data_IF_850952704618
#
_entry.id   IF_850952704618
#
_cell.length_a   1.000
_cell.length_b   1.000
_cell.length_c   1.000
_cell.angle_alpha   90.00
_cell.angle_beta   90.00
_cell.angle_gamma   90.00
#
_symmetry.space_group_name_H-M   'P 1'
#
loop_
_entity.id
_entity.type
_entity.pdbx_description
1 polymer ?
#
# COMPACT_ATOMS: atom_id res chain seq x y z
N UNK A 1 -2.52 -13.02 18.06
CA UNK A 1 -2.79 -11.85 18.21
C UNK A 1 -1.90 -10.47 17.47
N UNK A 2 -1.94 -11.19 15.93
CA UNK A 2 -1.67 -9.45 15.79
C UNK A 2 -1.91 -8.81 14.81
N UNK A 3 -2.79 -8.29 15.64
CA UNK A 3 -3.92 -7.10 15.32
C UNK A 3 -3.56 -6.05 15.66
N UNK A 4 -2.53 -5.32 15.51
CA UNK A 4 -1.87 -4.15 16.16
C UNK A 4 -0.76 -3.21 15.15
N UNK A 5 -0.14 -3.90 14.06
CA UNK A 5 0.13 -2.93 13.28
C UNK A 5 -0.59 -2.47 11.96
N UNK A 6 -1.57 -1.85 12.14
CA UNK A 6 -2.62 -1.39 11.18
C UNK A 6 -2.66 0.12 12.14
N UNK A 7 -2.39 1.28 11.81
CA UNK A 7 -2.89 2.31 12.72
C UNK A 7 -4.35 2.48 12.42
N UNK A 8 -4.90 2.83 13.34
CA UNK A 8 -6.49 2.85 13.19
C UNK A 8 -6.85 3.78 12.47
N UNK A 9 -7.96 4.02 11.91
CA UNK A 9 -8.89 5.01 10.94
C UNK A 9 -9.04 6.46 12.05
N UNK A 10 -8.65 7.34 11.78
CA UNK A 10 -9.03 8.34 10.67
C UNK A 10 -7.11 8.39 11.23
N UNK A 11 -6.26 7.65 11.81
CA UNK A 11 -4.83 8.36 11.52
C UNK A 11 -4.07 7.88 10.03
N UNK A 12 -4.30 6.71 9.98
CA UNK A 12 -3.99 6.34 8.33
C UNK A 12 -4.47 7.50 7.37
N UNK A 13 -5.71 7.83 7.70
CA UNK A 13 -5.89 8.59 6.45
C UNK A 13 -5.15 9.88 6.45
N UNK A 14 -4.62 10.78 7.57
CA UNK A 14 -3.67 11.71 7.65
C UNK A 14 -2.46 10.89 7.23
N UNK A 15 -2.02 10.23 7.63
CA UNK A 15 -0.36 9.96 7.24
C UNK A 15 -0.53 9.06 5.72
N UNK A 16 -1.79 8.62 5.02
CA UNK A 16 -1.62 8.30 3.66
C UNK A 16 -1.39 9.57 2.78
N UNK A 17 -2.41 10.31 3.46
CA UNK A 17 -2.88 12.00 2.43
C UNK A 17 -1.61 12.95 2.57
N UNK A 18 -0.65 12.65 3.60
CA UNK A 18 0.99 13.35 3.91
C UNK A 18 1.80 12.71 3.35
N UNK A 19 1.73 11.18 2.92
CA UNK A 19 2.99 10.52 2.99
C UNK A 19 2.63 10.53 1.38
N UNK A 20 1.34 10.80 0.26
CA UNK A 20 1.36 10.90 -1.23
C UNK A 20 1.18 12.59 -1.58
N UNK A 21 1.12 13.53 -0.63
CA UNK A 21 1.87 14.76 -0.72
C UNK A 21 3.14 15.21 -0.99
N UNK A 22 3.78 14.17 0.19
CA UNK A 22 5.21 14.48 0.11
C UNK A 22 5.60 13.87 -1.40
N UNK A 23 4.98 12.29 -1.82
CA UNK A 23 6.38 11.89 -2.95
C UNK A 23 5.25 12.67 -4.30
N UNK A 24 4.56 13.21 -3.98
CA UNK A 24 3.65 14.15 -5.20
C UNK A 24 4.86 15.31 -5.26
N UNK A 25 5.22 15.91 -4.18
CA UNK A 25 5.70 17.28 -4.33
C UNK A 25 7.20 17.32 -4.61
N UNK A 26 7.79 15.82 -4.15
CA UNK A 26 9.14 15.58 -4.63
C UNK A 26 9.46 15.13 -6.19
N UNK A 27 7.72 14.30 -6.25
CA UNK A 27 8.51 13.53 -7.89
C UNK A 27 7.97 14.54 -8.64
N UNK A 28 6.50 15.21 -8.43
CA UNK A 28 6.37 16.32 -9.35
C UNK A 28 7.30 17.40 -9.41
N UNK A 29 7.96 17.63 -8.65
CA UNK A 29 9.26 19.15 -8.15
C UNK A 29 10.09 18.28 -9.14
N UNK A 30 10.62 17.33 -9.08
CA UNK A 30 11.71 16.61 -9.97
C UNK A 30 11.42 17.03 -11.46
N UNK A 31 10.58 15.93 -11.87
CA UNK A 31 9.78 16.15 -13.39
C UNK A 31 9.97 17.46 -14.10
N UNK A 32 9.36 18.61 -12.90
CA UNK A 32 9.11 20.02 -13.31
C UNK A 32 10.28 20.84 -13.31
N UNK A 33 11.03 20.59 -12.48
CA UNK A 33 12.36 20.73 -12.88
C UNK A 33 13.10 20.55 -14.18
N UNK A 34 13.29 19.31 -14.49
CA UNK A 34 13.74 19.03 -15.56
C UNK A 34 12.58 19.61 -16.75
N UNK A 35 11.83 19.47 -17.10
CA UNK A 35 10.79 19.81 -17.92
C UNK A 35 10.79 21.19 -18.01
N UNK A 36 11.03 22.44 -17.25
CA UNK A 36 11.19 23.96 -16.74
C UNK A 36 12.30 24.04 -17.44
N UNK A 37 13.58 23.03 -17.25
CA UNK A 37 14.91 23.49 -17.87
C UNK A 37 14.74 23.39 -19.28
N UNK A 38 14.33 22.34 -19.83
CA UNK A 38 13.65 22.03 -21.37
C UNK A 38 13.34 22.81 -21.92
N UNK A 39 12.71 23.66 -21.58
CA UNK A 39 11.27 23.88 -21.97
C UNK A 39 11.85 26.08 -22.11
N UNK A 40 12.69 26.03 -21.24
CA UNK A 40 13.14 27.03 -20.78
C UNK A 40 13.98 28.13 -22.11
N UNK A 41 14.02 29.48 -22.49
CA UNK A 41 15.00 29.63 -22.97
C UNK A 41 16.43 29.66 -23.15
N UNK A 42 17.17 30.42 -24.12
CA UNK A 42 18.35 29.80 -24.35
C UNK A 42 19.63 30.95 -22.97
N UNK A 43 20.43 30.10 -22.15
CA UNK A 43 20.84 30.67 -20.80
C UNK A 43 20.67 29.82 -20.16
N UNK A 44 21.61 29.38 -19.23
CA UNK A 44 21.86 28.95 -18.30
C UNK A 44 21.06 30.14 -16.44
N UNK A 45 21.04 31.15 -16.94
CA UNK A 45 20.30 32.02 -15.84
C UNK A 45 18.60 31.88 -15.89
N UNK A 46 18.22 31.90 -17.13
CA UNK A 46 17.18 31.57 -18.00
C UNK A 46 16.24 29.76 -17.79
N UNK A 47 17.24 29.47 -18.21
CA UNK A 47 16.67 27.63 -17.26
C UNK A 47 16.51 27.57 -16.04
N UNK A 48 17.41 28.16 -15.25
CA UNK A 48 17.46 27.81 -13.62
C UNK A 48 16.34 28.90 -13.43
N UNK A 49 16.08 30.00 -13.66
CA UNK A 49 14.36 31.15 -13.28
C UNK A 49 13.29 30.28 -13.92
N UNK A 50 13.06 29.28 -14.77
CA UNK A 50 12.40 28.55 -15.43
C UNK A 50 11.73 27.42 -15.11
N UNK A 51 13.01 26.58 -14.57
CA UNK A 51 12.90 25.06 -13.37
C UNK A 51 12.44 25.76 -11.76
N UNK A 52 13.18 26.69 -11.62
CA UNK A 52 12.37 27.38 -10.40
C UNK A 52 11.07 27.58 -10.85
N UNK A 53 10.58 28.42 -11.18
CA UNK A 53 9.22 28.64 -11.33
C UNK A 53 8.15 27.90 -12.03
N UNK A 54 8.67 26.89 -12.60
CA UNK A 54 7.60 25.93 -13.33
C UNK A 54 7.68 24.70 -12.05
N UNK A 55 8.98 24.68 -11.34
CA UNK A 55 8.71 23.65 -9.76
C UNK A 55 7.80 24.12 -9.11
N UNK A 56 7.83 26.02 -8.40
CA UNK A 56 6.92 26.32 -7.50
C UNK A 56 5.69 26.54 -7.96
N UNK A 57 5.04 26.19 -9.09
CA UNK A 57 3.80 26.47 -9.38
C UNK A 57 2.90 25.29 -9.38
N UNK A 58 3.55 24.39 -9.93
CA UNK A 58 3.38 23.15 -10.24
C UNK A 58 3.37 21.92 -9.14
N UNK A 59 4.68 21.76 -8.62
CA UNK A 59 4.96 20.90 -7.39
C UNK A 59 3.61 20.80 -6.56
N UNK A 60 3.30 22.02 -6.04
CA UNK A 60 1.91 21.88 -4.51
C UNK A 60 0.98 21.15 -5.61
N UNK A 61 0.54 21.49 -7.05
CA UNK A 61 -0.97 20.91 -7.34
C UNK A 61 -0.72 19.37 -8.07
N UNK A 62 0.34 19.32 -8.39
CA UNK A 62 1.01 18.03 -8.46
C UNK A 62 0.24 16.90 -7.03
N UNK A 63 1.30 17.63 -6.24
CA UNK A 63 1.12 16.97 -4.37
C UNK A 63 -0.15 16.65 -3.84
N UNK A 64 -1.21 17.98 -4.43
CA UNK A 64 -2.52 18.02 -3.76
C UNK A 64 -3.12 16.96 -4.47
N UNK A 65 -2.90 16.72 -5.41
CA UNK A 65 -4.02 16.15 -6.22
C UNK A 65 -3.11 14.45 -5.95
N UNK A 66 -2.07 13.98 -5.76
CA UNK A 66 -1.46 12.93 -5.33
C UNK A 66 -2.14 13.01 -3.78
N UNK A 67 -2.43 13.50 -2.92
CA UNK A 67 -2.44 13.78 -1.37
C UNK A 67 -4.43 13.37 -1.82
N UNK A 68 -5.12 14.03 -2.41
CA UNK A 68 -6.49 13.54 -2.54
C UNK A 68 -6.74 12.18 -3.00
N UNK A 69 -5.62 11.93 -3.71
CA UNK A 69 -5.60 10.47 -4.12
C UNK A 69 -5.70 9.41 -3.05
N UNK A 70 -4.53 9.67 -2.27
CA UNK A 70 -4.18 8.84 -1.41
C UNK A 70 -5.24 9.15 -0.37
N UNK A 71 -6.11 9.98 0.31
CA UNK A 71 -6.82 10.81 1.21
C UNK A 71 -8.06 9.73 1.06
N UNK A 72 -8.76 9.94 -0.35
CA UNK A 72 -9.59 9.22 -0.78
C UNK A 72 -9.76 7.54 -0.36
N UNK A 73 -8.62 7.19 -1.54
CA UNK A 73 -7.98 5.73 -1.38
C UNK A 73 -8.57 4.71 0.14
N UNK A 74 -7.38 5.69 1.10
CA UNK A 74 -7.90 5.57 2.51
C UNK A 74 -9.28 5.19 3.60
N UNK A 75 -9.33 6.31 2.72
CA UNK A 75 -10.92 6.71 3.26
C UNK A 75 -12.06 5.65 3.27
N UNK A 76 -11.82 5.27 1.20
CA UNK A 76 -12.82 4.42 1.07
C UNK A 76 -12.29 2.62 1.55
N UNK A 77 -11.03 2.57 1.83
CA UNK A 77 -10.53 1.31 2.20
C UNK A 77 -10.87 1.01 3.46
N UNK A 78 -10.95 2.03 4.51
CA UNK A 78 -11.01 1.99 6.05
C UNK A 78 -13.07 1.76 6.41
N UNK A 79 -13.60 2.64 5.34
CA UNK A 79 -14.79 2.43 4.95
C UNK A 79 -15.24 1.04 4.89
N UNK A 80 -14.73 -0.10 3.89
CA UNK A 80 -14.63 -1.21 3.20
C UNK A 80 -14.37 -1.95 5.06
N UNK A 81 -13.03 -2.09 5.00
CA UNK A 81 -13.07 -3.04 6.65
C UNK A 81 -14.08 -2.73 7.73
N UNK A 82 -14.64 -1.25 8.01
CA UNK A 82 -15.54 -1.19 8.54
C UNK A 82 -17.05 -1.48 8.33
N UNK A 83 -16.99 -1.45 7.13
CA UNK A 83 -18.94 -2.52 6.85
C UNK A 83 -18.77 -3.96 6.23
N UNK A 84 -17.54 -4.88 6.29
CA UNK A 84 -17.48 -6.09 5.71
C UNK A 84 -16.35 -6.71 7.13
N UNK A 85 -15.60 -6.01 8.14
CA UNK A 85 -15.45 -6.99 8.95
C UNK A 85 -13.97 -8.19 8.75
N UNK A 86 -13.39 -7.48 7.65
CA UNK A 86 -13.03 -8.59 6.67
C UNK A 86 -11.91 -7.99 5.99
N UNK A 87 -10.31 -8.25 5.57
CA UNK A 87 -9.40 -7.17 5.66
C UNK A 87 -8.61 -8.57 4.10
N UNK A 88 -9.79 -8.26 2.86
CA UNK A 88 -8.92 -9.34 1.95
C UNK A 88 -8.27 -8.39 1.03
N UNK A 89 -7.49 -8.68 0.01
CA UNK A 89 -7.14 -8.22 -1.59
C UNK A 89 -8.03 -7.71 -2.35
N UNK A 90 -8.75 -7.63 -2.09
CA UNK A 90 -10.48 -7.28 -2.85
C UNK A 90 -10.69 -5.81 -2.31
N UNK A 91 -10.25 -5.44 -1.04
CA UNK A 91 -10.74 -4.04 -0.38
C UNK A 91 -10.04 -3.05 -1.12
N UNK A 92 -8.70 -3.68 -0.97
CA UNK A 92 -7.91 -2.72 -1.83
C UNK A 92 -7.74 -2.06 -3.54
N UNK A 93 -8.32 -3.58 -4.28
CA UNK A 93 -8.78 -3.32 -5.80
C UNK A 93 -10.02 -2.61 -5.47
N UNK A 94 -11.05 -2.95 -4.77
CA UNK A 94 -12.47 -2.18 -5.13
C UNK A 94 -12.11 -0.95 -4.48
N UNK A 95 -11.32 -0.36 -3.84
CA UNK A 95 -11.30 0.97 -3.08
C UNK A 95 -10.38 1.96 -4.57
N UNK A 96 -9.60 0.84 -5.19
CA UNK A 96 -8.70 1.68 -6.02
C UNK A 96 -9.71 1.89 -7.25
N UNK A 97 -10.42 1.51 -7.82
CA UNK A 97 -11.38 1.37 -8.43
C UNK A 97 -12.56 2.46 -8.11
N UNK A 98 -12.98 2.34 -6.80
CA UNK A 98 -14.11 3.10 -6.42
C UNK A 98 -13.34 5.30 -6.36
N UNK A 99 -12.02 4.63 -5.39
CA UNK A 99 -11.17 6.10 -6.32
C UNK A 99 -11.16 6.65 -7.58
N UNK A 100 -10.77 5.64 -7.98
CA UNK A 100 -10.77 6.27 -9.69
C UNK A 100 -11.68 6.58 -10.31
N UNK A 101 -13.16 5.82 -10.20
CA UNK A 101 -14.38 6.51 -10.39
C UNK A 101 -14.83 7.86 -9.67
N UNK A 102 -14.72 7.97 -8.70
CA UNK A 102 -15.49 9.09 -7.54
C UNK A 102 -14.12 10.27 -8.18
N UNK A 103 -12.89 10.01 -8.23
CA UNK A 103 -12.23 11.38 -9.03
C UNK A 103 -12.60 11.63 -10.44
N UNK A 104 -13.31 11.28 -11.24
CA UNK A 104 -13.82 11.38 -12.33
C UNK A 104 -15.01 11.61 -13.00
N UNK A 105 -15.96 11.44 -11.43
CA UNK A 105 -17.61 11.66 -11.40
C UNK A 105 -17.84 12.94 -12.68
N UNK A 106 -16.70 13.93 -12.26
CA UNK A 106 -16.67 15.30 -12.86
C UNK A 106 -17.03 15.03 -14.43
N UNK A 107 -16.03 14.40 -14.66
CA UNK A 107 -15.63 14.38 -16.38
C UNK A 107 -16.38 13.52 -17.11
N UNK A 108 -17.63 13.01 -16.73
CA UNK A 108 -18.87 11.72 -17.26
C UNK A 108 -18.95 10.61 -17.16
N UNK A 109 -19.49 9.57 -17.52
CA UNK A 109 -19.67 8.54 -16.82
C UNK A 109 -18.70 7.31 -17.93
N UNK A 110 -18.45 8.20 -18.84
CA UNK A 110 -17.20 7.09 -19.61
C UNK A 110 -15.62 7.16 -19.20
N UNK A 111 -15.36 8.55 -18.91
CA UNK A 111 -14.08 8.41 -17.96
C UNK A 111 -14.64 7.90 -16.42
N UNK A 112 -15.42 7.98 -15.81
CA UNK A 112 -15.34 7.64 -14.36
C UNK A 112 -15.01 6.05 -14.72
N UNK A 113 -16.12 4.95 -15.82
CA UNK A 113 -15.76 3.79 -15.92
C UNK A 113 -13.68 3.44 -16.37
N UNK A 114 -13.57 4.32 -17.66
CA UNK A 114 -12.12 4.53 -17.31
C UNK A 114 -10.84 4.20 -16.31
N UNK A 115 -11.26 5.31 -15.27
CA UNK A 115 -10.44 5.25 -14.35
C UNK A 115 -10.52 4.92 -12.97
N UNK A 116 -11.73 4.26 -12.89
CA UNK A 116 -11.99 2.79 -12.11
C UNK A 116 -11.18 1.59 -12.76
N UNK A 117 -11.07 1.37 -13.81
CA UNK A 117 -10.50 -0.07 -14.79
C UNK A 117 -9.05 0.23 -14.09
N UNK A 118 -8.47 1.47 -14.58
CA UNK A 118 -6.99 2.09 -14.89
C UNK A 118 -6.82 1.84 -13.16
N UNK A 119 -7.57 2.43 -12.13
CA UNK A 119 -7.40 2.23 -10.60
C UNK A 119 -7.15 1.24 -9.87
N UNK A 120 -8.43 0.21 -10.97
CA UNK A 120 -8.74 -1.42 -10.13
C UNK A 120 -7.37 -2.09 -10.68
N UNK A 121 -6.86 -1.91 -12.19
CA UNK A 121 -5.63 -2.69 -12.68
C UNK A 121 -4.67 -2.31 -11.97
N UNK A 122 -4.53 -1.45 -11.69
CA UNK A 122 -3.02 -0.69 -10.89
C UNK A 122 -2.56 -1.27 -9.63
N UNK A 123 -4.23 -1.33 -8.89
CA UNK A 123 -3.97 -1.82 -7.43
C UNK A 123 -4.29 -3.20 -7.41
N UNK A 124 -4.53 -4.13 -8.38
CA UNK A 124 -4.42 -5.62 -8.56
C UNK A 124 -3.58 -5.87 -8.80
N UNK A 125 -2.50 -4.97 -9.66
CA UNK A 125 -1.32 -5.69 -9.94
C UNK A 125 -0.20 -5.34 -8.43
N UNK A 126 -0.04 -4.36 -8.13
CA UNK A 126 0.49 -3.88 -6.44
C UNK A 126 -0.18 -5.08 -5.63
N UNK A 127 -0.95 -4.97 -4.93
CA UNK A 127 -1.33 -6.47 -4.42
C UNK A 127 -1.13 -7.62 -5.11
N UNK A 128 -0.96 -7.98 -6.11
CA UNK A 128 0.03 -9.11 -6.39
C UNK A 128 0.63 -9.25 -6.26
N UNK A 129 1.50 -8.29 -6.94
CA UNK A 129 3.54 -8.23 -6.43
C UNK A 129 3.64 -8.42 -4.79
N UNK A 130 2.85 -7.79 -4.26
CA UNK A 130 2.78 -8.12 -2.77
C UNK A 130 2.67 -9.37 -2.36
N UNK A 131 1.71 -10.29 -2.47
CA UNK A 131 1.24 -11.84 -2.47
C UNK A 131 2.36 -12.29 -2.83
N UNK A 132 3.04 -12.05 -4.59
CA UNK A 132 4.08 -12.87 -4.31
C UNK A 132 5.42 -12.67 -3.91
N UNK A 133 5.81 -11.27 -3.58
CA UNK A 133 7.05 -11.25 -2.95
C UNK A 133 6.78 -11.78 -1.31
N UNK A 134 6.01 -11.87 -0.83
CA UNK A 134 5.56 -12.49 0.24
C UNK A 134 5.87 -13.69 0.72
N UNK A 135 5.16 -14.57 -0.64
CA UNK A 135 5.48 -15.68 -1.07
C UNK A 135 7.06 -15.95 -1.11
N UNK A 136 7.75 -15.60 -2.23
CA UNK A 136 9.18 -15.41 -2.13
C UNK A 136 10.01 -15.35 -1.16
N UNK A 137 9.85 -14.49 0.04
CA UNK A 137 10.34 -14.24 1.06
C UNK A 137 10.22 -15.38 2.29
N UNK A 138 8.96 -16.05 2.31
CA UNK A 138 8.34 -16.95 2.98
C UNK A 138 9.22 -18.05 2.45
N UNK A 139 9.47 -18.23 1.35
CA UNK A 139 9.96 -19.83 0.70
C UNK A 139 11.76 -19.69 1.20
N UNK A 140 12.06 -18.60 1.39
CA UNK A 140 13.31 -18.01 1.65
C UNK A 140 13.99 -18.14 2.94
N UNK A 141 13.08 -17.86 3.99
CA UNK A 141 12.86 -18.77 5.71
C UNK A 141 12.57 -20.06 5.52
N UNK A 142 11.95 -20.57 4.87
CA UNK A 142 11.00 -22.22 4.95
C UNK A 142 12.53 -22.90 4.67
N UNK A 143 13.28 -22.30 4.27
CA UNK A 143 14.49 -23.69 3.76
C UNK A 143 15.80 -23.28 4.30
N UNK A 144 15.75 -22.36 5.76
CA UNK A 144 16.94 -22.81 6.13
C UNK A 144 16.60 -24.36 7.14
N UNK A 145 17.75 -25.07 6.75
CA UNK A 145 17.65 -26.34 6.99
C UNK A 145 17.39 -25.92 8.85
N UNK A 146 17.10 -27.34 9.13
CA UNK A 146 16.74 -27.36 10.35
C UNK A 146 17.96 -27.71 10.95
N UNK A 147 19.15 -27.08 11.53
CA UNK A 147 19.68 -27.24 12.19
C UNK A 147 19.71 -28.32 12.42
N UNK A 148 20.29 -29.88 11.90
CA UNK A 148 20.60 -30.67 13.02
C UNK A 148 19.67 -31.27 14.01
N UNK A 149 19.26 -31.41 14.67
CA UNK A 149 18.57 -31.77 16.10
C UNK A 149 19.50 -32.81 16.71
N UNK A 150 20.80 -32.93 17.21
CA UNK A 150 21.46 -34.05 17.22
C UNK A 150 20.99 -34.82 18.18
N UNK A 151 20.65 -35.58 18.01
CA UNK A 151 19.58 -36.68 18.98
C UNK A 151 20.36 -36.86 20.10
N UNK A 152 21.59 -36.57 20.56
CA UNK A 152 22.24 -36.06 21.61
C UNK A 152 22.29 -35.21 22.72
N UNK A 153 21.72 -34.81 22.50
CA UNK A 153 21.12 -33.37 23.80
C UNK A 153 19.97 -33.48 24.50
N UNK A 154 19.19 -34.62 24.13
CA UNK A 154 17.94 -35.04 25.36
C UNK A 154 18.68 -35.16 26.46
N UNK A 155 17.91 -34.75 27.85
CA UNK A 155 18.18 -35.07 28.89
C UNK A 155 17.20 -36.59 28.87
N UNK A 156 17.71 -37.33 30.26
CA UNK A 156 17.22 -38.53 30.07
C UNK A 156 16.05 -38.87 30.57
N UNK A 157 15.16 -39.40 29.57
CA UNK A 157 13.35 -39.85 30.39
C UNK A 157 13.38 -40.45 31.11
N UNK A 158 13.27 -40.06 32.24
CA UNK A 158 12.54 -40.91 34.01
C UNK A 158 11.15 -41.43 33.23
N UNK A 159 11.45 -42.81 33.40
CA UNK A 159 10.31 -43.36 34.14
C UNK A 159 8.84 -43.49 33.02
N UNK A 160 8.00 -44.11 32.38
CA UNK A 160 6.80 -44.97 32.56
C UNK A 160 5.47 -44.33 32.71
N UNK A 161 4.52 -45.12 31.33
CA UNK A 161 3.36 -45.21 31.48
C UNK A 161 2.52 -44.54 30.72
N UNK A 162 2.35 -45.17 29.50
CA UNK A 162 0.81 -44.77 28.54
C UNK A 162 0.16 -45.62 29.84
N UNK A 163 -1.52 -45.70 29.02
CA UNK A 163 -2.17 -44.49 28.29
C UNK A 163 -3.97 -44.20 28.76
N UNK A 164 -4.19 -42.67 28.45
CA UNK A 164 -5.43 -42.87 28.99
C UNK A 164 -5.97 -41.16 28.64
N UNK A 165 -7.24 -41.27 27.47
CA UNK A 165 -7.61 -40.57 26.51
C UNK A 165 -8.67 -40.26 27.79
N UNK A 166 -9.28 -38.53 28.16
CA UNK A 166 -10.74 -38.52 27.93
C UNK A 166 -10.92 -37.44 26.66
N UNK A 167 -11.81 -37.80 26.23
CA UNK A 167 -12.50 -36.61 25.73
C UNK A 167 -13.50 -35.60 26.48
N UNK A 168 -13.65 -34.47 26.20
CA UNK A 168 -14.49 -33.58 26.65
C UNK A 168 -14.77 -32.07 25.41
N UNK A 169 -15.63 -32.09 24.98
CA UNK A 169 -16.98 -31.77 25.54
C UNK A 169 -17.24 -30.15 25.39
N UNK A 170 -17.35 -29.68 24.88
CA UNK A 170 -18.51 -28.23 24.31
C UNK A 170 -19.21 -27.92 26.04
N UNK A 171 -18.73 -26.46 25.90
CA UNK A 171 -19.78 -25.72 26.91
C UNK A 171 -19.81 -24.30 26.26
N UNK A 172 -20.90 -23.80 25.63
CA UNK A 172 -21.84 -22.72 26.00
C UNK A 172 -21.09 -21.13 24.90
#
# INVERSE_FOLDING_TARGET
MEEYAREPCPWRIVDDCGGAFTMGVIGGGVFQAIKGFRNAPVGIRHRLRGSVNAMRIRAPQIGGSFAVWGGLFSTIDCGLVRLRGKEDPWNSITSGALTGAVLAARSGPLAMVGSAMMGGILLALIEGVGILLTRYTAQQFRNAPPFLEDPSQLPPKEGTQDPGYPSYQQYH
#
